data_IF_232748892972
#
_entry.id   IF_232748892972
#
_cell.length_a   1.000
_cell.length_b   1.000
_cell.length_c   1.000
_cell.angle_alpha   90.00
_cell.angle_beta   90.00
_cell.angle_gamma   90.00
#
_symmetry.space_group_name_H-M   'P 1'
#
loop_
_entity.id
_entity.type
_entity.pdbx_description
1 polymer ?
#
# COMPACT_ATOMS: atom_id res chain seq x y z
N UNK A 1 28.92 -48.52 -31.36
CA UNK A 1 29.44 -49.31 -30.86
C UNK A 1 31.26 -48.91 -31.36
N UNK A 2 31.86 -48.59 -30.17
CA UNK A 2 33.74 -48.47 -30.18
C UNK A 2 34.32 -49.00 -31.03
N UNK A 3 35.57 -48.74 -30.88
CA UNK A 3 36.36 -47.32 -29.98
C UNK A 3 37.42 -47.10 -30.92
N UNK A 4 38.08 -46.05 -30.65
CA UNK A 4 39.62 -45.54 -30.01
C UNK A 4 41.09 -45.92 -31.05
N UNK A 5 42.34 -44.96 -30.97
CA UNK A 5 43.29 -44.97 -30.96
C UNK A 5 43.98 -45.19 -31.86
N UNK A 6 44.50 -44.01 -32.03
CA UNK A 6 46.32 -43.45 -31.53
C UNK A 6 47.26 -44.15 -32.44
N UNK A 7 48.40 -43.73 -32.23
CA UNK A 7 49.99 -43.80 -32.82
C UNK A 7 50.14 -42.44 -33.89
N UNK A 8 51.46 -42.17 -33.31
CA UNK A 8 53.14 -42.64 -33.19
C UNK A 8 53.66 -41.24 -33.51
N UNK A 9 54.56 -41.09 -33.03
CA UNK A 9 55.88 -41.03 -32.98
C UNK A 9 56.87 -39.88 -34.21
N UNK A 10 57.90 -39.42 -34.25
CA UNK A 10 59.56 -39.49 -33.68
C UNK A 10 60.11 -38.14 -34.24
N UNK A 11 61.37 -37.45 -33.71
CA UNK A 11 62.52 -38.30 -33.78
C UNK A 11 63.18 -37.11 -32.98
N UNK A 12 64.01 -37.21 -32.40
CA UNK A 12 65.68 -37.52 -31.82
C UNK A 12 66.26 -36.31 -33.35
N UNK A 13 67.25 -35.16 -32.45
CA UNK A 13 68.25 -35.39 -32.12
C UNK A 13 68.98 -33.87 -33.36
N UNK A 14 69.94 -33.20 -32.15
CA UNK A 14 71.22 -33.65 -31.27
C UNK A 14 71.77 -32.04 -31.41
N UNK A 15 72.31 -31.85 -30.18
CA UNK A 15 73.92 -31.51 -29.80
C UNK A 15 74.45 -29.88 -31.09
N UNK A 16 74.78 -29.07 -29.85
CA UNK A 16 76.00 -28.94 -28.70
C UNK A 16 76.81 -27.62 -29.59
N UNK A 17 77.07 -26.63 -29.31
CA UNK A 17 77.48 -25.20 -29.05
C UNK A 17 76.80 -24.06 -28.32
N UNK A 18 76.74 -24.22 -27.18
CA UNK A 18 78.16 -23.34 -26.38
C UNK A 18 77.81 -23.03 -24.96
N UNK A 19 78.88 -23.62 -24.33
CA UNK A 19 78.98 -23.69 -22.61
C UNK A 19 79.86 -22.41 -22.27
N UNK A 20 79.08 -22.18 -21.25
CA UNK A 20 80.08 -20.54 -20.36
C UNK A 20 79.27 -19.29 -21.17
N UNK A 21 78.20 -18.78 -20.32
CA UNK A 21 78.32 -17.88 -19.36
C UNK A 21 77.09 -17.37 -18.84
N UNK A 22 76.75 -16.77 -17.46
CA UNK A 22 75.02 -16.40 -17.49
C UNK A 22 74.37 -16.99 -16.37
N UNK A 23 75.03 -17.12 -14.83
CA UNK A 23 73.91 -16.99 -13.84
C UNK A 23 73.82 -15.69 -13.79
N UNK A 24 72.46 -16.13 -14.18
CA UNK A 24 71.47 -14.17 -14.19
C UNK A 24 70.56 -14.90 -15.25
N UNK A 25 69.54 -14.95 -14.70
CA UNK A 25 67.88 -15.28 -15.40
C UNK A 25 67.03 -16.34 -14.54
N UNK A 26 67.11 -15.62 -13.31
CA UNK A 26 65.41 -15.96 -12.46
C UNK A 26 64.66 -14.27 -13.42
N UNK A 27 63.49 -14.77 -12.82
CA UNK A 27 62.23 -13.60 -13.12
C UNK A 27 62.11 -13.42 -14.55
N UNK A 28 61.29 -14.31 -15.15
CA UNK A 28 60.08 -13.75 -15.65
C UNK A 28 59.31 -14.77 -16.61
N UNK A 29 58.44 -15.95 -15.87
CA UNK A 29 56.99 -16.14 -15.72
C UNK A 29 56.22 -14.76 -15.28
N UNK A 30 55.97 -13.71 -16.19
CA UNK A 30 54.47 -12.79 -16.10
C UNK A 30 53.87 -13.88 -15.53
N UNK A 31 53.14 -13.84 -14.16
CA UNK A 31 51.65 -14.04 -13.44
C UNK A 31 51.01 -12.78 -14.34
N UNK A 32 50.24 -12.88 -15.49
CA UNK A 32 49.32 -11.87 -15.65
C UNK A 32 48.44 -11.87 -14.42
N UNK A 33 48.41 -10.43 -13.85
CA UNK A 33 47.42 -10.26 -12.70
C UNK A 33 45.92 -10.86 -13.62
N UNK A 34 45.32 -12.11 -13.18
CA UNK A 34 44.03 -11.98 -12.83
C UNK A 34 43.52 -10.82 -12.88
N UNK A 35 43.21 -9.80 -13.27
CA UNK A 35 41.90 -8.55 -12.90
C UNK A 35 40.46 -9.72 -13.00
N UNK A 36 40.60 -10.00 -11.94
CA UNK A 36 39.12 -10.52 -11.25
C UNK A 36 38.75 -8.71 -11.07
N UNK A 37 38.15 -8.45 -12.44
CA UNK A 37 36.99 -7.36 -12.23
C UNK A 37 36.99 -7.13 -10.41
N UNK A 38 37.05 -6.36 -9.76
CA UNK A 38 36.74 -5.92 -8.12
C UNK A 38 35.46 -5.84 -8.76
N UNK A 39 34.11 -6.46 -8.80
CA UNK A 39 32.92 -6.53 -8.45
C UNK A 39 32.32 -5.22 -7.28
N UNK A 40 32.22 -4.09 -7.71
CA UNK A 40 32.10 -2.84 -6.77
C UNK A 40 32.55 -2.94 -5.40
N UNK A 41 32.97 -2.26 -4.61
CA UNK A 41 32.84 -2.29 -2.72
C UNK A 41 32.06 -1.07 -2.53
N UNK A 42 30.92 -1.04 -3.84
CA UNK A 42 29.73 -0.32 -2.96
C UNK A 42 28.55 -0.71 -4.07
N UNK A 43 27.60 -1.20 -3.18
CA UNK A 43 26.56 -1.59 -3.75
C UNK A 43 25.29 -0.60 -3.49
N UNK A 44 24.14 0.06 -4.66
CA UNK A 44 23.59 1.12 -4.33
C UNK A 44 21.98 -0.24 -3.58
N UNK A 45 21.13 0.31 -2.48
CA UNK A 45 20.38 -0.58 -1.99
C UNK A 45 19.23 0.34 -1.25
N UNK A 46 18.42 -0.09 -0.91
CA UNK A 46 17.09 0.81 0.09
C UNK A 46 16.55 1.69 -1.18
N UNK A 47 16.68 1.50 -2.09
CA UNK A 47 15.67 2.32 -3.30
C UNK A 47 14.48 3.33 -3.01
N UNK A 48 14.09 4.41 -3.07
CA UNK A 48 12.98 5.25 -2.69
C UNK A 48 12.63 5.71 -3.71
N UNK A 49 11.40 6.53 -4.27
CA UNK A 49 10.64 7.32 -4.59
C UNK A 49 9.92 7.91 -3.71
N UNK A 50 9.97 9.42 -3.46
CA UNK A 50 9.61 10.12 -2.95
C UNK A 50 9.35 9.66 -1.28
N UNK A 51 10.21 8.92 -0.74
CA UNK A 51 11.13 8.60 0.59
C UNK A 51 9.91 7.34 0.92
N UNK A 52 9.06 6.69 0.14
CA UNK A 52 8.75 5.30 0.12
C UNK A 52 9.55 4.27 -0.85
N UNK A 53 9.53 3.24 0.06
CA UNK A 53 9.76 2.08 -0.99
C UNK A 53 8.60 1.07 -1.99
N UNK A 54 8.54 1.34 -2.84
CA UNK A 54 7.70 1.04 -3.94
C UNK A 54 6.50 1.46 -4.12
N UNK A 55 6.18 3.03 -3.88
CA UNK A 55 5.30 3.94 -3.42
C UNK A 55 4.03 3.27 -4.55
N UNK A 56 2.65 3.09 -4.31
CA UNK A 56 1.54 2.07 -5.03
C UNK A 56 0.81 3.59 -5.99
N UNK A 57 1.29 4.89 -5.25
CA UNK A 57 0.78 6.14 -6.17
C UNK A 57 1.83 6.94 -5.82
N UNK A 58 1.97 7.68 -6.85
CA UNK A 58 2.69 9.38 -6.87
C UNK A 58 2.01 10.20 -7.83
N UNK A 59 1.61 11.56 -7.15
CA UNK A 59 1.10 12.66 -7.81
C UNK A 59 2.25 13.47 -8.28
N UNK A 60 3.23 13.35 -7.63
CA UNK A 60 4.31 14.74 -7.97
C UNK A 60 5.41 14.06 -9.34
N UNK A 61 5.16 14.68 -10.58
CA UNK A 61 5.33 14.28 -11.82
C UNK A 61 7.17 14.24 -12.36
N UNK A 62 7.84 14.78 -11.30
CA UNK A 62 9.37 14.73 -10.93
C UNK A 62 9.65 14.49 -9.59
N UNK A 63 8.90 12.83 -10.00
CA UNK A 63 9.45 12.31 -8.22
C UNK A 63 10.93 12.40 -8.11
N UNK A 64 11.28 12.59 -6.54
CA UNK A 64 12.64 12.34 -5.89
C UNK A 64 13.09 11.12 -5.81
N UNK A 65 14.07 10.75 -6.24
CA UNK A 65 14.80 9.09 -5.85
C UNK A 65 15.80 9.42 -5.13
N UNK A 66 16.06 8.05 -4.10
CA UNK A 66 17.00 8.02 -3.16
C UNK A 66 17.66 6.67 -3.01
N UNK A 67 18.47 6.15 -2.77
CA UNK A 67 19.11 4.81 -2.53
C UNK A 67 20.47 5.09 -1.48
N UNK A 68 20.23 3.67 -0.50
CA UNK A 68 21.65 3.52 0.21
C UNK A 68 22.51 3.20 -0.29
N UNK A 69 24.11 3.36 -0.18
CA UNK A 69 25.61 2.97 -0.61
C UNK A 69 25.79 1.87 0.60
N UNK A 70 25.85 0.49 0.21
CA UNK A 70 26.40 -0.07 1.37
C UNK A 70 27.80 -0.74 0.94
N UNK A 71 28.87 -0.44 1.57
CA UNK A 71 29.92 -1.00 1.33
C UNK A 71 30.64 -2.35 1.67
N UNK A 72 31.21 -2.77 0.70
CA UNK A 72 31.60 -4.29 1.01
C UNK A 72 32.08 -4.10 2.92
N UNK A 73 32.12 -5.92 3.02
CA UNK A 73 32.61 -5.60 4.55
C UNK A 73 34.38 -5.96 4.52
N UNK A 74 34.68 -5.04 5.35
CA UNK A 74 35.65 -4.43 6.47
C UNK A 74 35.98 -3.59 5.28
N UNK A 75 35.50 -2.56 4.15
CA UNK A 75 35.71 -1.31 4.01
C UNK A 75 35.25 -0.65 4.74
N UNK A 76 36.34 0.62 4.40
CA UNK A 76 36.19 1.78 5.26
C UNK A 76 36.52 3.05 4.04
N UNK A 77 36.23 3.86 4.35
CA UNK A 77 36.08 5.52 3.61
C UNK A 77 35.42 5.09 2.44
N UNK A 78 34.72 4.57 1.86
CA UNK A 78 34.09 4.43 0.59
C UNK A 78 33.10 5.29 0.09
N UNK A 79 32.85 6.04 -0.75
CA UNK A 79 32.16 7.04 -1.33
C UNK A 79 31.84 6.90 -2.66
N UNK A 80 30.64 7.33 -2.84
CA UNK A 80 30.15 7.58 -4.44
C UNK A 80 30.56 9.00 -4.45
N UNK A 81 31.14 8.56 -6.58
CA UNK A 81 31.87 9.78 -6.80
C UNK A 81 31.22 10.22 -8.32
N UNK A 82 30.25 8.92 -8.57
CA UNK A 82 29.17 9.04 -9.74
C UNK A 82 28.18 8.51 -9.28
N UNK A 83 26.77 8.56 -10.17
CA UNK A 83 25.67 7.50 -10.42
C UNK A 83 25.05 7.72 -11.47
N UNK A 84 24.33 6.64 -12.36
CA UNK A 84 23.81 6.51 -13.25
C UNK A 84 22.09 6.08 -12.54
N UNK A 85 21.56 6.46 -13.65
CA UNK A 85 20.15 6.01 -13.00
C UNK A 85 18.82 5.65 -14.07
N UNK A 86 18.50 4.53 -14.56
CA UNK A 86 17.52 4.15 -15.75
C UNK A 86 15.97 4.11 -15.15
N UNK A 87 15.25 4.58 -15.90
CA UNK A 87 13.64 4.06 -15.59
C UNK A 87 12.91 4.09 -16.93
N UNK A 88 12.28 2.87 -17.02
CA UNK A 88 11.62 2.03 -18.04
C UNK A 88 9.95 2.33 -17.63
N UNK A 89 9.06 1.95 -19.01
CA UNK A 89 7.69 1.63 -18.53
C UNK A 89 7.37 0.21 -18.06
N UNK A 90 8.23 -0.51 -18.12
CA UNK A 90 8.00 -2.11 -17.50
C UNK A 90 9.29 -2.39 -17.04
N UNK A 91 9.94 -3.69 -16.18
CA UNK A 91 10.44 -4.17 -15.95
C UNK A 91 11.93 -4.49 -17.09
N UNK A 92 11.23 -5.03 -18.30
CA UNK A 92 11.82 -5.81 -18.88
C UNK A 92 12.73 -4.80 -20.11
N UNK A 93 12.05 -3.25 -20.12
CA UNK A 93 12.44 -2.61 -20.61
C UNK A 93 14.17 -1.53 -19.86
N UNK A 94 13.93 -1.90 -18.74
CA UNK A 94 14.57 -1.51 -17.73
C UNK A 94 16.85 -1.52 -19.05
N UNK A 95 16.78 -2.31 -19.49
CA UNK A 95 17.76 -2.09 -20.40
C UNK A 95 18.39 -0.95 -21.50
N UNK A 96 17.22 -0.83 -21.80
CA UNK A 96 16.65 -0.10 -22.78
C UNK A 96 15.65 1.13 -22.63
N UNK A 97 16.05 1.92 -21.38
CA UNK A 97 15.20 2.51 -20.24
C UNK A 97 14.52 3.62 -21.16
N UNK A 98 12.92 3.64 -21.76
CA UNK A 98 12.07 3.99 -22.27
C UNK A 98 11.59 5.87 -21.97
N UNK A 99 12.05 5.55 -20.42
CA UNK A 99 11.63 7.00 -20.05
C UNK A 99 12.39 7.93 -19.67
N UNK A 100 13.52 7.25 -18.80
CA UNK A 100 15.16 8.35 -18.61
C UNK A 100 16.33 7.34 -18.43
N UNK A 101 17.23 7.75 -19.22
CA UNK A 101 18.45 7.22 -19.05
C UNK A 101 19.13 8.25 -18.93
N UNK A 102 19.79 8.95 -17.59
CA UNK A 102 20.10 9.45 -16.90
C UNK A 102 21.79 9.70 -17.78
N UNK A 103 22.17 8.77 -18.34
CA UNK A 103 23.89 8.61 -18.26
C UNK A 103 24.90 8.90 -17.03
N UNK A 104 26.11 8.70 -16.88
CA UNK A 104 27.25 8.31 -15.71
C UNK A 104 26.92 10.42 -15.25
N UNK A 105 26.67 10.52 -14.46
CA UNK A 105 26.30 11.43 -13.56
C UNK A 105 27.01 11.75 -12.24
N UNK A 106 28.42 13.33 -13.05
CA UNK A 106 29.28 13.34 -11.54
C UNK A 106 28.87 14.06 -10.65
N UNK A 107 28.61 13.18 -10.11
CA UNK A 107 27.61 14.03 -8.45
C UNK A 107 28.05 13.03 -7.24
N UNK A 108 28.03 13.15 -6.10
CA UNK A 108 28.10 12.25 -4.82
C UNK A 108 26.74 12.46 -4.33
N UNK A 109 25.77 13.17 -4.96
CA UNK A 109 24.33 12.82 -4.14
C UNK A 109 23.50 11.55 -4.23
N UNK A 110 23.08 11.26 -3.92
CA UNK A 110 22.15 9.79 -3.42
C UNK A 110 20.87 9.92 -2.78
N UNK A 111 20.48 11.09 -2.85
CA UNK A 111 19.01 11.57 -1.92
C UNK A 111 18.16 12.78 -2.73
N UNK A 112 17.15 12.31 -2.71
CA UNK A 112 16.26 13.49 -3.84
C UNK A 112 16.57 13.79 -5.05
N UNK A 113 17.10 13.12 -5.90
CA UNK A 113 17.57 12.79 -6.87
C UNK A 113 16.56 13.18 -7.91
N UNK A 114 16.43 14.21 -8.77
CA UNK A 114 14.80 14.54 -9.55
C UNK A 114 14.95 13.51 -10.87
N UNK A 115 13.75 12.86 -10.87
CA UNK A 115 13.19 12.45 -12.02
C UNK A 115 13.38 13.42 -12.90
N UNK A 116 14.13 13.92 -14.33
CA UNK A 116 14.52 14.16 -15.42
C UNK A 116 14.62 14.03 -16.61
N UNK A 117 13.54 12.67 -16.57
CA UNK A 117 13.54 12.27 -18.42
C UNK A 117 11.94 12.61 -18.56
N UNK A 118 11.42 11.80 -19.23
CA UNK A 118 9.80 12.32 -20.29
C UNK A 118 8.65 12.54 -19.49
N UNK A 119 8.14 12.95 -19.90
CA UNK A 119 6.70 13.99 -19.13
C UNK A 119 6.28 12.03 -18.80
N UNK A 120 5.75 12.16 -17.35
CA UNK A 120 5.13 10.68 -17.27
C UNK A 120 3.78 11.64 -17.13
N UNK A 121 2.39 10.12 -17.24
CA UNK A 121 1.52 10.22 -17.75
C UNK A 121 0.59 9.53 -16.38
N UNK A 122 -0.54 9.66 -16.26
CA UNK A 122 -1.80 9.38 -15.72
C UNK A 122 -1.80 7.85 -15.25
N UNK A 123 -1.57 6.86 -14.33
CA UNK A 123 -1.74 5.33 -14.51
C UNK A 123 -0.29 5.12 -14.60
N UNK A 124 0.72 5.86 -15.48
CA UNK A 124 1.99 4.96 -15.51
C UNK A 124 2.74 4.08 -14.34
N UNK A 125 3.06 3.09 -14.37
CA UNK A 125 3.93 2.23 -14.10
C UNK A 125 5.76 2.39 -14.68
N UNK A 126 6.33 2.64 -13.68
CA UNK A 126 7.86 3.25 -13.57
C UNK A 126 8.57 1.88 -12.71
N UNK A 127 9.26 1.38 -13.46
CA UNK A 127 10.70 1.05 -13.05
C UNK A 127 11.69 1.40 -13.22
N UNK A 128 13.27 1.32 -12.20
CA UNK A 128 13.91 1.64 -11.98
C UNK A 128 14.64 0.94 -11.35
N UNK A 129 16.50 1.31 -12.04
CA UNK A 129 17.46 1.12 -11.35
C UNK A 129 18.19 1.78 -11.39
N UNK A 130 19.51 2.02 -10.17
CA UNK A 130 20.41 2.59 -10.03
C UNK A 130 21.43 1.74 -9.97
N UNK A 131 23.04 2.49 -10.26
CA UNK A 131 24.04 1.82 -10.45
C UNK A 131 25.39 3.42 -10.04
N UNK A 132 26.31 3.11 -9.44
CA UNK A 132 27.62 3.99 -8.44
C UNK A 132 28.59 4.17 -9.10
N UNK A 133 29.23 4.96 -8.97
CA UNK A 133 31.06 4.43 -8.88
C UNK A 133 31.72 4.87 -7.45
N UNK A 134 32.33 4.39 -7.15
CA UNK A 134 33.25 4.51 -6.03
C UNK A 134 34.36 5.65 -6.20
N UNK A 135 34.90 5.73 -5.18
CA UNK A 135 36.15 6.59 -4.67
C UNK A 135 37.36 6.14 -5.76
N UNK A 136 37.43 4.62 -6.28
CA UNK A 136 38.42 4.54 -7.59
C UNK A 136 37.70 4.04 -9.01
N UNK A 137 36.38 5.07 -9.29
CA UNK A 137 36.29 5.16 -10.11
C UNK A 137 35.56 3.59 -10.55
N UNK A 138 35.40 2.99 -10.12
CA UNK A 138 34.89 1.66 -10.52
C UNK A 138 33.15 1.34 -10.33
N UNK A 139 32.70 1.08 -10.93
CA UNK A 139 31.30 1.19 -11.06
C UNK A 139 30.55 -0.03 -10.39
N UNK A 140 29.56 0.05 -9.42
CA UNK A 140 28.79 -0.70 -9.12
C UNK A 140 28.13 -1.90 -10.26
N UNK A 141 27.70 -3.45 -9.62
CA UNK A 141 26.56 -3.81 -10.53
C UNK A 141 25.35 -2.66 -10.25
N UNK A 142 24.36 -2.99 -11.26
CA UNK A 142 22.68 -2.22 -11.26
C UNK A 142 21.84 -3.03 -9.37
N UNK A 143 21.75 -1.73 -9.09
CA UNK A 143 20.55 -2.55 -7.88
C UNK A 143 19.42 -3.53 -8.43
N UNK A 144 18.92 -4.07 -7.76
CA UNK A 144 17.41 -4.49 -8.06
C UNK A 144 16.85 -2.97 -8.15
N UNK A 145 15.57 -3.86 -9.15
CA UNK A 145 14.34 -2.85 -9.69
C UNK A 145 13.84 -2.04 -8.69
N UNK A 146 13.66 -1.11 -8.01
CA UNK A 146 12.66 -0.25 -7.75
C UNK A 146 11.74 -0.05 -8.47
N UNK A 147 10.55 0.31 -8.01
CA UNK A 147 9.16 1.09 -8.65
C UNK A 147 8.66 1.87 -8.40
N UNK A 148 7.70 3.15 -9.21
CA UNK A 148 6.77 4.17 -8.80
C UNK A 148 5.46 3.48 -9.89
N UNK A 149 4.20 4.31 -9.69
CA UNK A 149 2.98 4.05 -10.05
C UNK A 149 2.48 5.80 -9.77
N UNK A 150 2.53 6.28 -11.31
CA UNK A 150 1.59 7.71 -11.27
C UNK A 150 0.29 7.59 -10.86
N UNK A 151 -0.17 8.55 -10.00
CA UNK A 151 -1.53 8.88 -9.90
C UNK A 151 -2.17 9.27 -11.09
N UNK A 152 -3.70 9.54 -10.51
CA UNK A 152 -4.66 10.33 -12.13
C UNK A 152 -4.35 11.72 -11.76
N UNK A 153 -3.75 12.35 -12.81
CA UNK A 153 -2.40 13.63 -12.73
C UNK A 153 -3.66 14.56 -12.57
N UNK A 154 -4.52 14.65 -13.15
CA UNK A 154 -5.44 15.39 -13.69
C UNK A 154 -7.05 15.02 -13.36
N UNK A 155 -7.92 16.03 -13.15
CA UNK A 155 -8.78 15.89 -12.48
C UNK A 155 -9.71 15.25 -13.20
N UNK A 156 -9.57 15.64 -14.34
CA UNK A 156 -10.56 15.13 -15.37
C UNK A 156 -10.02 13.74 -15.85
N UNK A 157 -8.99 12.99 -15.37
CA UNK A 157 -8.61 11.38 -15.34
C UNK A 157 -9.75 11.04 -14.47
N UNK A 158 -10.45 10.88 -13.33
CA UNK A 158 -10.90 10.37 -12.52
C UNK A 158 -12.69 10.66 -13.43
N UNK A 159 -12.99 9.03 -14.25
CA UNK A 159 -14.40 9.30 -14.60
C UNK A 159 -15.56 8.22 -13.44
N UNK A 160 -15.13 8.27 -12.33
CA UNK A 160 -15.48 7.67 -11.40
C UNK A 160 -16.70 8.77 -10.61
N UNK A 161 -18.02 8.49 -10.00
CA UNK A 161 -18.52 9.31 -9.24
C UNK A 161 -18.24 8.81 -7.54
N UNK A 162 -18.29 10.02 -6.77
CA UNK A 162 -18.54 9.87 -5.28
C UNK A 162 -19.91 9.65 -5.07
N UNK A 163 -20.42 7.92 -4.51
CA UNK A 163 -21.22 7.22 -4.02
C UNK A 163 -21.27 6.87 -3.01
N UNK A 164 -22.14 6.86 -1.80
CA UNK A 164 -23.16 6.49 -0.73
C UNK A 164 -23.92 6.22 -0.31
N UNK A 165 -23.88 5.53 0.74
CA UNK A 165 -25.70 4.07 0.77
C UNK A 165 -26.41 5.40 0.63
N UNK A 166 -27.53 4.50 0.29
CA UNK A 166 -29.06 5.23 0.10
C UNK A 166 -30.12 5.85 1.74
N UNK A 167 -29.47 5.36 2.32
CA UNK A 167 -29.84 5.33 4.16
C UNK A 167 -29.46 6.63 4.67
N UNK A 168 -28.21 7.06 4.43
CA UNK A 168 -27.10 7.99 5.01
C UNK A 168 -27.36 9.37 4.04
N UNK A 169 -27.40 10.17 4.87
CA UNK A 169 -27.56 12.26 4.23
C UNK A 169 -26.22 12.21 3.55
N UNK A 170 -26.39 13.85 3.07
CA UNK A 170 -25.17 14.82 3.20
C UNK A 170 -24.10 15.09 4.21
N UNK A 171 -25.27 15.11 5.13
CA UNK A 171 -24.59 15.51 6.20
C UNK A 171 -24.01 14.87 7.57
N UNK A 172 -22.98 15.37 8.17
CA UNK A 172 -22.49 14.61 9.32
C UNK A 172 -23.51 14.07 10.73
N UNK A 173 -23.40 12.90 11.57
CA UNK A 173 -23.97 12.83 12.45
C UNK A 173 -23.83 14.14 13.44
N UNK A 174 -24.94 13.98 14.32
CA UNK A 174 -25.35 15.28 15.45
C UNK A 174 -23.97 14.76 16.45
N UNK A 175 -23.54 16.30 16.97
CA UNK A 175 -22.96 16.24 17.71
C UNK A 175 -23.40 16.29 19.40
N UNK A 176 -22.97 15.49 20.45
CA UNK A 176 -23.42 15.88 21.49
C UNK A 176 -22.99 16.66 22.07
N UNK A 177 -23.78 17.36 23.14
CA UNK A 177 -23.56 18.31 24.13
C UNK A 177 -22.29 18.38 24.28
N UNK A 178 -21.75 19.71 24.67
CA UNK A 178 -20.05 20.26 24.73
C UNK A 178 -19.63 19.55 26.51
N UNK A 179 -19.95 18.56 26.46
CA UNK A 179 -19.19 17.36 27.92
C UNK A 179 -18.57 16.33 27.40
N UNK A 180 -17.84 16.04 28.33
CA UNK A 180 -16.69 15.07 28.22
C UNK A 180 -17.58 14.24 28.29
N UNK A 181 -18.60 13.44 29.19
CA UNK A 181 -18.85 12.14 29.46
C UNK A 181 -20.17 12.32 28.63
N UNK A 182 -20.40 12.96 27.86
CA UNK A 182 -21.67 13.12 26.79
C UNK A 182 -21.77 12.12 25.25
N UNK A 183 -22.36 11.01 25.07
CA UNK A 183 -22.54 10.32 24.46
C UNK A 183 -23.91 11.14 23.51
N UNK A 184 -23.15 10.95 21.89
CA UNK A 184 -24.39 10.90 21.08
C UNK A 184 -25.71 9.96 20.82
N UNK A 185 -26.81 10.96 20.74
CA UNK A 185 -27.70 10.33 20.61
C UNK A 185 -28.47 9.25 20.15
N UNK A 186 -27.80 9.31 18.52
CA UNK A 186 -27.37 8.34 17.77
C UNK A 186 -25.85 8.44 16.82
N UNK A 187 -25.68 6.92 16.94
CA UNK A 187 -24.34 6.23 16.36
C UNK A 187 -24.13 6.22 15.12
N UNK A 188 -25.45 6.28 14.63
CA UNK A 188 -25.62 6.20 12.49
C UNK A 188 -25.86 4.94 12.47
N UNK A 189 -26.03 4.78 10.95
CA UNK A 189 -26.10 3.32 10.72
C UNK A 189 -25.01 1.82 10.73
N UNK A 190 -25.22 0.69 10.37
CA UNK A 190 -24.04 0.41 10.02
C UNK A 190 -23.58 0.61 8.88
N UNK A 191 -22.21 0.13 9.27
CA UNK A 191 -21.16 0.44 8.33
C UNK A 191 -21.65 0.51 6.59
N UNK A 192 -21.35 0.78 5.46
CA UNK A 192 -22.33 0.30 4.18
C UNK A 192 -21.15 -0.75 3.50
N UNK A 193 -21.42 -1.84 3.22
CA UNK A 193 -21.20 -2.89 2.28
C UNK A 193 -21.65 -2.29 0.63
N UNK A 194 -20.78 -1.87 0.21
CA UNK A 194 -20.54 -1.09 -1.36
C UNK A 194 -20.40 -2.62 -2.54
N UNK A 195 -21.52 -2.73 -3.23
CA UNK A 195 -20.63 -3.80 -4.55
C UNK A 195 -21.12 -3.53 -5.84
N UNK A 196 -20.26 -4.09 -6.77
CA UNK A 196 -20.57 -4.32 -8.22
C UNK A 196 -19.77 -5.25 -8.96
N UNK A 197 -21.06 -5.56 -9.80
CA UNK A 197 -20.17 -7.24 -10.99
C UNK A 197 -19.87 -6.42 -11.60
N UNK A 198 -18.87 -7.30 -12.36
CA UNK A 198 -18.48 -6.69 -14.10
C UNK A 198 -17.86 -8.18 -15.11
N UNK A 199 -17.71 -7.80 -15.88
CA UNK A 199 -16.73 -9.06 -17.01
C UNK A 199 -15.56 -8.69 -17.23
N UNK A 200 -14.58 -9.35 -17.14
CA UNK A 200 -12.96 -9.67 -18.07
C UNK A 200 -13.17 -10.75 -18.55
N UNK A 201 -12.99 -10.49 -19.94
CA UNK A 201 -13.80 -11.48 -21.06
C UNK A 201 -12.05 -11.99 -21.81
N UNK A 202 -11.41 -11.15 -21.54
CA UNK A 202 -9.65 -11.13 -22.08
C UNK A 202 -8.79 -11.20 -21.29
N UNK A 203 -7.87 -11.71 -22.00
CA UNK A 203 -5.96 -11.68 -21.41
C UNK A 203 -5.79 -10.38 -20.60
N UNK A 204 -5.61 -10.32 -19.20
CA UNK A 204 -5.22 -9.22 -18.40
C UNK A 204 -3.80 -8.65 -18.10
N UNK A 205 -3.31 -7.68 -18.76
CA UNK A 205 -2.18 -7.48 -18.97
C UNK A 205 -1.77 -6.69 -17.48
N UNK A 206 -2.31 -5.97 -17.24
CA UNK A 206 -2.11 -5.15 -16.00
C UNK A 206 -3.68 -4.65 -15.19
N UNK A 207 -3.60 -4.68 -13.61
CA UNK A 207 -4.89 -4.08 -13.57
C UNK A 207 -5.07 -3.51 -12.05
N UNK A 208 -5.44 -1.89 -11.87
CA UNK A 208 -4.79 -1.35 -11.11
C UNK A 208 -6.28 -0.41 -10.60
N UNK A 209 -6.42 -0.87 -9.24
CA UNK A 209 -7.42 0.03 -8.79
C UNK A 209 -7.12 1.14 -7.93
N UNK A 210 -7.73 2.54 -8.61
CA UNK A 210 -7.67 3.42 -7.65
C UNK A 210 -8.80 4.25 -6.74
N UNK A 211 -8.55 4.06 -5.48
CA UNK A 211 -9.46 4.32 -4.62
C UNK A 211 -9.26 5.24 -3.40
N UNK A 212 -10.59 5.50 -2.78
CA UNK A 212 -10.66 6.24 -1.50
C UNK A 212 -11.66 6.38 -0.89
N UNK A 213 -12.00 6.10 0.44
CA UNK A 213 -13.19 6.73 1.04
C UNK A 213 -13.05 8.06 2.23
N UNK A 214 -14.41 9.04 2.14
CA UNK A 214 -14.40 10.01 3.20
C UNK A 214 -15.10 8.99 4.63
N UNK A 215 -13.52 9.62 5.37
CA UNK A 215 -13.73 8.10 6.74
C UNK A 215 -12.94 7.00 6.15
N UNK A 216 -12.88 6.04 6.21
CA UNK A 216 -12.41 4.89 6.00
C UNK A 216 -12.04 3.95 4.73
N UNK A 217 -11.81 2.91 4.55
CA UNK A 217 -12.50 2.44 3.32
C UNK A 217 -11.69 0.77 3.64
N UNK A 218 -12.79 -0.29 3.29
CA UNK A 218 -11.81 -1.41 2.76
C UNK A 218 -11.95 -1.98 1.47
N UNK A 219 -11.56 -1.87 1.21
CA UNK A 219 -11.70 -2.57 -0.82
C UNK A 219 -11.34 -4.02 -0.66
N UNK A 220 -12.48 -4.81 -1.44
CA UNK A 220 -12.41 -6.22 -1.65
C UNK A 220 -12.63 -6.73 -2.91
N UNK A 221 -12.02 -7.91 -3.62
CA UNK A 221 -12.24 -8.31 -5.01
C UNK A 221 -12.45 -10.09 -4.77
N UNK A 222 -13.53 -10.26 -4.97
CA UNK A 222 -13.90 -11.54 -5.54
C UNK A 222 -13.93 -12.52 -4.32
N UNK A 223 -14.38 -12.03 -2.84
CA UNK A 223 -14.18 -12.40 -2.04
C UNK A 223 -12.89 -12.42 -1.35
N UNK A 224 -12.01 -11.92 -1.48
CA UNK A 224 -10.89 -11.33 -0.69
C UNK A 224 -10.28 -10.04 -0.13
N UNK A 225 -9.80 -9.40 0.77
CA UNK A 225 -9.60 -8.03 1.12
C UNK A 225 -8.51 -7.67 0.10
N UNK A 226 -8.77 -6.28 -0.70
CA UNK A 226 -7.67 -5.92 -1.30
C UNK A 226 -6.54 -4.98 -0.58
N UNK A 227 -5.23 -6.02 -0.37
CA UNK A 227 -3.99 -5.09 0.06
C UNK A 227 -4.09 -5.68 1.48
N UNK A 228 -3.29 -5.03 2.61
CA UNK A 228 -3.05 -5.02 4.27
C UNK A 228 -3.36 -4.21 5.01
N UNK A 229 -3.36 -2.69 4.15
CA UNK A 229 -3.69 -1.38 5.05
C UNK A 229 -4.75 -1.76 5.79
N UNK A 230 -4.51 -0.77 6.73
CA UNK A 230 -5.53 -0.73 7.72
C UNK A 230 -6.06 0.58 8.29
N UNK A 231 -7.47 1.04 8.15
CA UNK A 231 -7.74 2.88 8.84
C UNK A 231 -7.20 4.03 7.69
N UNK A 232 -7.39 3.02 6.09
CA UNK A 232 -7.09 3.91 5.04
C UNK A 232 -7.47 5.02 4.33
N UNK A 233 -8.12 5.88 3.60
CA UNK A 233 -6.80 6.93 3.58
C UNK A 233 -6.50 7.43 4.93
N UNK A 234 -4.82 7.93 5.16
CA UNK A 234 -4.39 8.55 6.25
C UNK A 234 -5.41 10.08 6.14
N UNK A 235 -5.16 10.46 7.60
CA UNK A 235 -6.40 11.71 7.52
C UNK A 235 -6.04 12.95 7.55
N UNK A 236 -6.89 13.40 6.63
CA UNK A 236 -6.02 15.26 6.19
C UNK A 236 -7.03 15.82 6.34
N UNK A 237 -6.81 17.37 5.92
CA UNK A 237 -8.19 18.40 6.02
C UNK A 237 -9.14 18.43 5.08
N UNK A 238 -10.16 17.25 4.68
CA UNK A 238 -10.84 17.05 3.72
C UNK A 238 -11.63 18.38 2.98
N UNK A 239 -12.01 19.34 3.71
CA UNK A 239 -12.84 20.93 3.38
C UNK A 239 -12.71 21.77 4.44
N UNK A 240 -13.38 23.06 4.17
CA UNK A 240 -13.89 24.14 4.84
C UNK A 240 -14.84 23.27 6.16
N UNK A 241 -14.70 24.19 7.14
CA UNK A 241 -15.63 23.80 8.80
C UNK A 241 -15.33 25.46 9.16
N UNK A 242 -16.48 25.69 8.98
CA UNK A 242 -16.73 27.50 9.77
C UNK A 242 -17.04 27.16 10.69
N UNK A 243 -17.24 26.12 11.56
CA UNK A 243 -17.30 26.07 12.96
C UNK A 243 -15.80 25.96 13.63
N UNK A 244 -14.88 26.08 13.23
CA UNK A 244 -13.52 25.33 13.55
C UNK A 244 -13.31 27.15 14.81
N UNK A 245 -13.93 28.45 14.39
CA UNK A 245 -13.87 29.33 14.92
C UNK A 245 -14.46 29.27 16.69
N UNK A 246 -15.52 28.83 16.18
CA UNK A 246 -16.30 28.24 17.80
C UNK A 246 -15.92 26.70 18.57
N UNK A 247 -15.00 26.36 18.31
CA UNK A 247 -13.86 24.95 18.60
C UNK A 247 -13.28 25.39 20.25
N UNK A 248 -12.84 24.41 20.49
CA UNK A 248 -12.87 24.43 22.06
C UNK A 248 -11.35 25.10 21.86
N UNK A 249 -10.60 24.22 20.82
CA UNK A 249 -9.74 25.05 20.31
C UNK A 249 -9.80 25.77 19.07
N UNK A 250 -9.20 27.52 19.23
CA UNK A 250 -9.76 28.27 18.17
C UNK A 250 -8.27 27.92 17.23
N UNK A 251 -9.49 28.02 15.95
CA UNK A 251 -8.23 27.59 14.47
C UNK A 251 -9.24 28.35 13.54
N UNK A 252 -8.35 29.46 13.12
CA UNK A 252 -8.79 30.15 11.70
C UNK A 252 -9.17 29.06 10.49
N UNK A 253 -9.92 28.85 9.56
CA UNK A 253 -10.18 28.17 8.41
C UNK A 253 -9.79 28.94 7.18
N UNK A 254 -7.93 29.39 7.29
CA UNK A 254 -6.85 29.62 6.41
C UNK A 254 -6.35 28.83 5.80
N UNK A 255 -6.44 27.50 5.80
CA UNK A 255 -5.75 26.39 5.16
C UNK A 255 -5.32 27.01 3.63
N UNK A 256 -3.35 26.82 3.45
CA UNK A 256 -2.99 26.67 2.07
C UNK A 256 -4.24 25.59 0.95
N UNK A 257 -4.35 24.62 1.43
CA UNK A 257 -5.20 23.85 0.53
C UNK A 257 -6.01 22.93 1.70
N UNK A 258 -6.94 22.22 0.81
CA UNK A 258 -7.23 20.76 1.45
C UNK A 258 -7.61 19.85 0.61
N UNK A 259 -6.83 18.35 1.31
CA UNK A 259 -6.76 17.21 0.66
C UNK A 259 -7.54 16.00 0.74
N UNK A 260 -8.15 15.46 -0.52
CA UNK A 260 -8.20 13.62 0.28
C UNK A 260 -7.25 12.97 -0.70
N UNK A 261 -6.80 11.99 0.46
CA UNK A 261 -5.66 10.98 0.03
C UNK A 261 -6.54 9.83 -0.87
N UNK A 262 -5.96 9.44 -1.90
CA UNK A 262 -6.10 7.86 -2.32
C UNK A 262 -5.04 7.27 -2.67
N UNK A 263 -5.49 6.07 -2.75
CA UNK A 263 -4.99 4.58 -2.86
C UNK A 263 -4.52 4.34 -4.03
N UNK A 264 -3.96 3.58 -4.63
CA UNK A 264 -3.73 2.62 -5.85
C UNK A 264 -3.51 1.06 -5.28
N UNK A 265 -4.26 0.25 -5.90
CA UNK A 265 -3.54 -1.46 -5.48
C UNK A 265 -3.69 -1.65 -7.14
N UNK A 266 -2.80 -2.57 -6.96
CA UNK A 266 -2.27 -3.74 -8.21
C UNK A 266 -3.88 -4.89 -7.88
N UNK A 267 -4.36 -5.11 -8.71
CA UNK A 267 -5.14 -6.38 -8.79
C UNK A 267 -5.50 -7.22 -9.67
N UNK A 268 -4.52 -7.34 -10.13
CA UNK A 268 -4.59 -8.33 -11.49
C UNK A 268 -4.40 -9.76 -10.92
N UNK A 269 -3.77 -10.44 -10.03
CA UNK A 269 -3.64 -11.55 -9.43
C UNK A 269 -5.02 -11.70 -8.81
N UNK A 270 -5.83 -11.01 -9.02
CA UNK A 270 -7.49 -11.21 -8.13
C UNK A 270 -8.25 -11.52 -8.32
N UNK A 271 -8.25 -11.12 -10.12
CA UNK A 271 -9.02 -10.99 -11.47
C UNK A 271 -9.51 -12.19 -11.40
N UNK A 272 -10.40 -12.58 -12.39
CA UNK A 272 -10.56 -13.68 -12.82
C UNK A 272 -11.22 -13.87 -14.26
N UNK A 273 -10.71 -14.58 -15.17
CA UNK A 273 -11.81 -14.42 -16.35
C UNK A 273 -13.34 -14.59 -16.13
N UNK A 274 -14.12 -13.83 -16.60
CA UNK A 274 -15.33 -13.49 -16.53
C UNK A 274 -16.13 -13.08 -15.55
N UNK A 275 -17.22 -13.67 -14.86
CA UNK A 275 -17.70 -12.85 -13.78
C UNK A 275 -16.44 -12.36 -12.43
N UNK A 276 -16.86 -11.13 -12.26
CA UNK A 276 -15.82 -10.76 -10.82
C UNK A 276 -16.93 -9.80 -10.42
N UNK A 277 -16.52 -9.82 -8.79
CA UNK A 277 -17.49 -8.54 -7.95
C UNK A 277 -16.62 -7.76 -7.47
N UNK A 278 -16.43 -6.36 -7.54
CA UNK A 278 -15.80 -5.30 -6.48
C UNK A 278 -16.90 -5.02 -5.17
N UNK A 279 -15.99 -5.07 -4.12
CA UNK A 279 -16.52 -4.76 -3.17
C UNK A 279 -15.94 -3.64 -2.08
N UNK A 280 -16.83 -3.03 -1.23
CA UNK A 280 -16.13 -2.26 -0.58
C UNK A 280 -16.91 -1.83 0.89
N UNK A 281 -16.19 -1.81 1.62
CA UNK A 281 -16.57 -1.15 3.35
C UNK A 281 -16.28 -0.13 3.43
N UNK A 282 -17.39 1.20 4.26
CA UNK A 282 -17.36 2.15 4.29
C UNK A 282 -17.14 2.64 6.02
N UNK A 283 -16.09 2.89 6.60
CA UNK A 283 -16.66 3.12 8.09
C UNK A 283 -16.67 4.54 8.08
N UNK A 284 -16.83 5.33 9.51
CA UNK A 284 -17.34 6.76 9.86
C UNK A 284 -15.28 7.85 9.51
N UNK A 285 -14.63 7.07 10.17
CA UNK A 285 -13.21 7.27 10.73
C UNK A 285 -12.92 8.64 11.14
N UNK A 286 -12.33 9.48 11.09
CA UNK A 286 -11.95 11.16 10.62
C UNK A 286 -13.15 11.74 9.94
N UNK A 287 -14.04 11.32 8.82
CA UNK A 287 -14.72 12.19 8.41
C UNK A 287 -16.05 12.33 8.76
N UNK A 288 -16.85 11.56 9.54
CA UNK A 288 -18.32 11.53 10.62
C UNK A 288 -17.78 11.51 11.93
N UNK A 289 -17.26 11.78 12.68
CA UNK A 289 -17.03 11.70 14.17
C UNK A 289 -17.92 12.18 14.68
N UNK A 290 -18.50 11.80 15.80
CA UNK A 290 -20.15 12.00 16.46
C UNK A 290 -19.09 12.49 17.96
N UNK A 291 -18.52 13.03 18.34
CA UNK A 291 -17.38 13.65 19.75
C UNK A 291 -17.57 15.09 19.66
N UNK A 292 -17.86 15.90 20.66
CA UNK A 292 -18.25 16.52 20.96
C UNK A 292 -17.24 18.12 20.33
N UNK A 293 -16.04 17.58 21.11
CA UNK A 293 -14.77 18.41 20.55
C UNK A 293 -14.56 18.10 18.71
N UNK A 294 -14.80 16.90 18.02
CA UNK A 294 -14.52 16.61 17.34
C UNK A 294 -15.66 17.60 16.26
N UNK A 295 -15.16 17.69 14.50
CA UNK A 295 -15.82 18.85 13.76
C UNK A 295 -15.74 18.02 12.54
N UNK A 296 -16.60 17.38 11.77
CA UNK A 296 -16.99 16.62 11.13
C UNK A 296 -17.16 17.12 9.63
N UNK A 297 -17.30 16.28 8.78
CA UNK A 297 -17.47 17.06 7.05
C UNK A 297 -18.61 16.32 6.65
N UNK A 298 -19.23 15.32 6.65
CA UNK A 298 -20.56 14.67 6.56
C UNK A 298 -20.37 13.11 6.74
N UNK A 299 -21.36 12.59 5.59
CA UNK A 299 -21.58 10.71 5.73
C UNK A 299 -20.63 10.25 4.96
N UNK A 300 -19.76 9.25 5.17
CA UNK A 300 -18.81 8.17 4.25
C UNK A 300 -19.61 8.49 2.89
N UNK A 301 -18.29 8.26 2.28
CA UNK A 301 -18.52 8.57 0.29
C UNK A 301 -17.44 7.50 -0.06
N UNK A 302 -17.23 6.70 -1.22
CA UNK A 302 -16.88 6.06 -1.77
C UNK A 302 -16.50 6.78 -3.40
N UNK A 303 -15.02 6.53 -3.49
CA UNK A 303 -14.59 6.79 -4.55
C UNK A 303 -13.85 6.16 -5.18
N UNK A 304 -13.97 5.03 -6.48
CA UNK A 304 -13.02 3.64 -7.10
C UNK A 304 -13.21 3.63 -8.55
N UNK A 305 -11.69 4.00 -9.14
CA UNK A 305 -11.77 3.17 -10.42
C UNK A 305 -10.62 2.54 -10.68
N UNK A 306 -11.28 1.09 -11.08
CA UNK A 306 -9.90 0.67 -11.74
C UNK A 306 -9.99 0.26 -13.29
N UNK A 307 -8.46 0.72 -13.63
CA UNK A 307 -8.53 0.48 -14.96
C UNK A 307 -7.80 -1.06 -15.10
N UNK A 308 -8.45 -1.95 -16.55
CA UNK A 308 -8.08 -3.14 -16.57
C UNK A 308 -7.46 -3.10 -18.19
N UNK A 309 -5.84 -3.19 -18.36
CA UNK A 309 -5.36 -3.27 -19.35
C UNK A 309 -4.90 -4.82 -20.10
N UNK A 310 -5.53 -4.60 -21.45
CA UNK A 310 -5.13 -6.61 -22.06
C UNK A 310 -4.49 -6.40 -22.68
N UNK A 311 -3.99 -7.58 -23.43
CA UNK A 311 -2.96 -7.63 -23.71
C UNK A 311 -3.03 -7.80 -25.36
N UNK A 312 -4.24 -7.33 -25.94
CA UNK A 312 -4.32 -6.68 -26.95
C UNK A 312 -4.26 -5.01 -27.10
N UNK A 313 -4.32 -4.88 -26.23
CA UNK A 313 -3.67 -3.11 -26.23
C UNK A 313 -5.19 -2.01 -25.67
N UNK A 314 -6.30 -3.03 -25.84
CA UNK A 314 -7.48 -2.45 -25.34
C UNK A 314 -7.60 -2.18 -23.05
N UNK A 315 -8.60 -1.05 -23.01
CA UNK A 315 -8.16 -1.39 -21.85
C UNK A 315 -10.14 -1.17 -21.48
N UNK A 316 -10.27 -1.64 -20.11
CA UNK A 316 -11.78 -1.31 -19.35
C UNK A 316 -11.51 -0.46 -18.45
N UNK A 317 -12.11 0.28 -17.96
CA UNK A 317 -12.27 1.56 -16.55
C UNK A 317 -14.30 0.60 -16.02
N UNK A 318 -13.50 0.40 -14.61
CA UNK A 318 -14.89 0.26 -14.09
C UNK A 318 -15.02 1.13 -13.07
N UNK A 319 -15.88 2.01 -12.74
CA UNK A 319 -16.33 2.82 -12.01
C UNK A 319 -17.12 2.76 -10.72
N UNK A 320 -16.93 3.69 -9.47
CA UNK A 320 -18.26 3.96 -8.23
C UNK A 320 -19.00 4.85 -9.15
N UNK A 321 -20.38 4.10 -9.40
CA UNK A 321 -21.68 5.05 -10.33
C UNK A 321 -22.79 4.31 -9.22
N UNK A 322 -24.20 4.93 -10.20
CA UNK A 322 -25.40 4.87 -9.36
C UNK A 322 -25.65 3.22 -10.22
N UNK A 323 -24.82 2.09 -10.70
CA UNK A 323 -24.66 0.91 -10.92
C UNK A 323 -24.52 0.22 -9.67
N UNK A 324 -23.51 0.33 -9.03
CA UNK A 324 -23.48 -0.03 -7.43
C UNK A 324 -24.88 -0.27 -6.59
N UNK A 325 -24.86 -1.41 -5.61
CA UNK A 325 -25.30 -1.68 -4.79
C UNK A 325 -25.26 -1.81 -3.11
N UNK A 326 -26.05 -1.23 -2.31
CA UNK A 326 -25.50 -0.98 -1.28
C UNK A 326 -26.17 -2.07 0.18
N UNK A 327 -25.94 -2.72 1.02
CA UNK A 327 -26.34 -3.39 2.34
C UNK A 327 -25.20 -2.79 3.54
N UNK A 328 -26.01 -2.78 4.63
CA UNK A 328 -25.61 -2.65 5.85
C UNK A 328 -25.05 -3.64 6.23
N UNK A 329 -24.03 -4.10 6.69
CA UNK A 329 -22.94 -4.51 7.23
C UNK A 329 -23.35 -4.90 8.87
N UNK A 330 -22.92 -6.77 9.17
CA UNK A 330 -22.51 -6.69 10.68
C UNK A 330 -21.76 -5.34 11.27
N UNK A 331 -21.36 -4.53 11.10
CA UNK A 331 -20.30 -3.50 11.91
C UNK A 331 -21.71 -2.53 11.91
N UNK A 332 -22.36 -2.76 13.32
CA UNK A 332 -23.76 -1.58 13.57
C UNK A 332 -22.84 -0.58 13.85
N UNK A 333 -21.65 0.05 14.92
CA UNK A 333 -21.50 0.98 15.04
C UNK A 333 -19.35 0.46 14.83
N UNK A 334 -19.25 1.83 14.33
CA UNK A 334 -18.09 2.21 13.71
C UNK A 334 -17.31 3.67 14.03
N UNK A 335 -17.12 3.75 15.28
CA UNK A 335 -16.69 5.23 16.04
C UNK A 335 -15.05 5.30 16.15
N UNK A 336 -14.31 6.00 15.89
CA UNK A 336 -13.54 6.07 16.30
C UNK A 336 -12.65 6.48 17.58
N UNK A 337 -13.74 7.14 17.93
CA UNK A 337 -14.00 7.25 19.90
C UNK A 337 -14.83 6.55 20.35
N UNK A 338 -15.66 5.67 20.20
CA UNK A 338 -16.56 5.03 20.69
C UNK A 338 -16.39 3.41 20.37
N UNK A 339 -15.72 3.00 19.44
CA UNK A 339 -15.28 2.04 19.43
C UNK A 339 -16.26 1.07 18.28
N UNK A 340 -16.32 -0.15 17.91
CA UNK A 340 -16.71 -1.09 17.39
C UNK A 340 -18.18 -1.63 18.01
N UNK A 341 -18.78 -2.16 17.44
CA UNK A 341 -20.12 -3.05 17.64
C UNK A 341 -20.21 -4.21 16.50
N UNK A 342 -19.68 -5.19 16.98
CA UNK A 342 -20.04 -6.57 15.45
C UNK A 342 -21.33 -7.59 15.94
N UNK A 343 -22.22 -8.05 14.95
CA UNK A 343 -23.39 -8.37 15.30
C UNK A 343 -23.23 -9.43 13.96
N UNK A 344 -21.85 -10.63 14.34
CA UNK A 344 -22.01 -11.75 13.41
C UNK A 344 -23.16 -12.31 12.98
N UNK A 345 -24.39 -12.31 13.49
CA UNK A 345 -25.72 -13.11 13.04
C UNK A 345 -25.64 -12.26 11.48
N UNK A 346 -25.78 -10.92 11.55
CA UNK A 346 -25.96 -10.32 10.45
C UNK A 346 -24.85 -10.05 8.62
N UNK A 347 -23.91 -11.52 9.04
CA UNK A 347 -22.89 -11.62 8.42
C UNK A 347 -24.13 -12.10 6.87
N UNK A 348 -23.43 -11.75 5.64
CA UNK A 348 -23.77 -12.37 4.65
C UNK A 348 -22.59 -12.64 4.04
N UNK A 349 -22.42 -14.01 4.24
CA UNK A 349 -21.26 -14.96 3.21
C UNK A 349 -21.58 -14.79 1.74
N UNK A 350 -19.81 -14.28 1.59
CA UNK A 350 -19.87 -14.09 0.26
C UNK A 350 -20.53 -13.11 -0.23
N UNK A 351 -20.98 -11.91 0.01
CA UNK A 351 -21.56 -10.79 -0.41
C UNK A 351 -20.43 -10.12 -1.55
N UNK A 352 -19.08 -10.17 -1.67
CA UNK A 352 -18.63 -9.81 -2.40
C UNK A 352 -17.83 -10.80 -3.38
N UNK A 353 -18.62 -11.52 -3.83
CA UNK A 353 -18.02 -12.52 -5.15
C UNK A 353 -19.12 -12.88 -6.11
N UNK A 354 -19.45 -13.50 -7.46
CA UNK A 354 -20.13 -12.90 -8.05
C UNK A 354 -21.54 -13.72 -7.97
N UNK A 355 -21.05 -15.08 -7.54
CA UNK A 355 -22.65 -15.68 -7.27
C UNK A 355 -23.15 -15.46 -6.39
N UNK A 356 -23.30 -13.83 -5.34
CA UNK A 356 -24.09 -13.79 -4.33
C UNK A 356 -25.28 -13.06 -5.44
N UNK A 357 -26.00 -13.26 -4.29
CA UNK A 357 -27.76 -12.73 -4.86
C UNK A 357 -28.04 -11.44 -4.06
N UNK A 358 -27.77 -10.54 -4.58
CA UNK A 358 -27.62 -9.17 -4.26
C UNK A 358 -29.09 -8.39 -4.47
N UNK A 359 -30.03 -9.15 -4.90
CA UNK A 359 -31.74 -8.42 -5.69
C UNK A 359 -32.25 -7.94 -4.24
N UNK A 360 -31.64 -8.27 -2.84
CA UNK A 360 -32.29 -7.36 -1.95
C UNK A 360 -31.64 -6.33 -1.40
N UNK A 361 -30.35 -6.53 -2.04
CA UNK A 361 -29.65 -5.10 -1.66
C UNK A 361 -30.23 -3.24 -2.69
N UNK A 362 -29.91 -2.31 -1.52
CA UNK A 362 -30.65 -1.50 -2.09
C UNK A 362 -29.38 -0.70 -3.47
N UNK A 363 -29.83 0.38 -4.66
CA UNK A 363 -29.20 1.04 -5.14
C UNK A 363 -28.48 2.06 -4.59
N UNK A 364 -27.39 2.41 -4.67
CA UNK A 364 -26.30 3.46 -4.22
C UNK A 364 -27.04 4.53 -4.49
N UNK A 365 -26.57 5.97 -3.72
CA UNK A 365 -26.70 7.23 -4.45
C UNK A 365 -25.41 7.74 -4.95
N UNK A 366 -25.81 9.16 -5.36
CA UNK A 366 -24.66 9.80 -6.05
C UNK A 366 -24.40 10.56 -4.34
N UNK A 367 -23.22 11.53 -4.08
CA UNK A 367 -22.51 12.26 -3.72
C UNK A 367 -21.88 13.23 -3.52
N UNK A 368 -22.14 14.23 -3.17
CA UNK A 368 -20.94 15.79 -3.15
C UNK A 368 -19.90 15.06 -3.15
N UNK A 369 -19.20 15.48 -4.51
CA UNK A 369 -17.57 15.75 -4.05
C UNK A 369 -17.02 16.38 -2.65
N UNK A 370 -15.80 16.16 -2.06
CA UNK A 370 -15.28 16.85 -1.21
C UNK A 370 -15.15 18.34 -1.48
N UNK A 371 -14.44 19.08 -0.83
CA UNK A 371 -14.05 20.01 -1.20
C UNK A 371 -12.66 20.29 -1.73
N UNK A 372 -11.59 19.20 -0.59
CA UNK A 372 -10.39 18.78 -0.90
C UNK A 372 -9.89 18.37 -2.45
N UNK A 373 -8.69 18.58 -2.57
CA UNK A 373 -8.30 17.83 -3.93
C UNK A 373 -7.74 16.55 -3.45
N UNK A 374 -8.24 15.36 -4.54
CA UNK A 374 -7.69 14.19 -4.44
C UNK A 374 -6.29 14.22 -5.10
N UNK A 375 -5.51 13.45 -4.35
CA UNK A 375 -4.13 13.47 -4.01
C UNK A 375 -3.36 12.34 -3.73
N UNK A 376 -2.43 11.99 -4.45
CA UNK A 376 -1.86 10.25 -3.73
C UNK A 376 -1.37 10.30 -2.65
N UNK A 377 -1.41 9.39 -1.79
CA UNK A 377 -1.39 8.82 -0.37
C UNK A 377 0.23 8.61 -0.31
N UNK A 378 0.56 9.63 0.11
CA UNK A 378 2.51 9.64 -0.19
C UNK A 378 3.22 9.41 1.39
N UNK A 379 2.15 8.49 2.49
CA UNK A 379 3.13 7.84 3.58
C UNK A 379 2.72 6.32 3.39
N UNK A 380 3.33 5.45 4.50
CA UNK A 380 2.84 4.23 5.03
C UNK A 380 1.35 4.63 5.90
N UNK A 381 0.82 3.82 5.22
CA UNK A 381 -0.46 3.36 5.70
C UNK A 381 -0.12 2.65 6.96
N UNK A 382 -1.51 2.47 8.18
CA UNK A 382 -1.16 1.84 9.06
C UNK A 382 -1.43 0.09 8.67
N UNK A 383 -0.27 -0.55 9.27
CA UNK A 383 -0.59 -2.15 9.28
C UNK A 383 -0.47 -2.86 10.65
N UNK A 384 -1.41 -4.49 10.61
CA UNK A 384 -0.05 -5.07 11.77
C UNK A 384 0.92 -5.24 11.64
N UNK A 385 1.30 -4.34 12.60
CA UNK A 385 2.92 -4.76 12.74
C UNK A 385 3.21 -5.53 13.81
N UNK A 386 2.41 -5.85 14.08
CA UNK A 386 2.85 -7.42 15.49
C UNK A 386 1.58 -7.77 15.86
N UNK A 387 1.52 -9.00 15.92
CA UNK A 387 0.61 -9.98 16.90
C UNK A 387 1.21 -10.47 18.32
N UNK A 388 -0.09 -9.97 19.42
CA UNK A 388 0.92 -9.95 20.75
C UNK A 388 -0.02 -10.77 21.46
N UNK A 389 0.24 -12.21 22.10
CA UNK A 389 -0.81 -13.26 22.91
C UNK A 389 -0.57 -12.55 24.71
N UNK A 390 -1.64 -12.81 24.95
CA UNK A 390 -1.81 -11.98 25.79
C UNK A 390 -0.79 -12.89 27.14
N UNK A 391 0.08 -12.46 28.47
CA UNK A 391 0.69 -13.20 29.25
C UNK A 391 -0.05 -13.62 30.32
N UNK A 392 -1.64 -13.16 30.77
CA UNK A 392 -2.56 -13.85 31.35
C UNK A 392 -4.03 -12.98 31.20
N UNK A 393 -5.10 -14.22 31.07
CA UNK A 393 -6.55 -14.06 31.36
C UNK A 393 -7.26 -14.31 32.61
N UNK A 394 -7.40 -13.89 33.41
CA UNK A 394 -7.28 -13.60 34.93
C UNK A 394 -9.36 -13.70 34.59
N UNK A 395 -9.88 -14.68 35.53
CA UNK A 395 -11.07 -14.63 35.86
C UNK A 395 -11.41 -13.96 36.60
N UNK A 396 -12.97 -12.81 37.05
CA UNK A 396 -12.88 -12.34 37.49
C UNK A 396 -14.61 -12.81 37.80
N UNK A 397 -15.48 -12.18 38.59
CA UNK A 397 -16.51 -12.03 39.45
C UNK A 397 -17.66 -11.75 38.42
N UNK A 398 -18.51 -12.64 38.43
CA UNK A 398 -19.95 -12.04 37.20
C UNK A 398 -19.81 -12.50 35.93
N UNK A 399 -18.71 -13.04 35.41
CA UNK A 399 -18.45 -13.17 33.92
C UNK A 399 -17.22 -12.30 33.78
N UNK A 400 -16.99 -11.30 33.99
CA UNK A 400 -15.70 -10.76 34.04
C UNK A 400 -14.66 -11.23 33.55
N UNK A 401 -13.57 -10.52 32.73
CA UNK A 401 -12.25 -11.31 32.40
C UNK A 401 -11.37 -10.31 32.37
N UNK A 402 -10.36 -10.86 33.47
CA UNK A 402 -9.38 -9.30 33.36
C UNK A 402 -8.34 -9.97 31.83
N UNK A 403 -8.03 -9.35 31.13
CA UNK A 403 -6.64 -9.41 30.03
C UNK A 403 -5.75 -8.50 29.97
N UNK A 404 -4.70 -9.17 30.39
CA UNK A 404 -3.15 -8.82 30.37
C UNK A 404 -2.40 -9.02 29.86
N UNK A 405 -2.00 -7.99 28.34
CA UNK A 405 -0.52 -8.45 27.17
C UNK A 405 0.48 -8.13 27.64
N UNK A 406 1.08 -7.64 28.65
CA UNK A 406 2.09 -7.46 29.58
C UNK A 406 2.22 -5.90 29.03
N UNK A 407 2.12 -5.43 27.94
CA UNK A 407 2.83 -4.36 27.39
C UNK A 407 1.58 -3.42 26.98
N UNK A 408 1.37 -2.09 26.96
CA UNK A 408 0.64 -0.85 26.95
C UNK A 408 1.04 -0.53 24.89
N UNK A 409 -0.49 -0.93 24.23
CA UNK A 409 -0.23 -1.21 22.70
C UNK A 409 -1.46 0.05 22.45
N UNK A 410 -1.29 0.26 20.99
CA UNK A 410 -2.03 1.13 20.32
C UNK A 410 -2.72 -0.16 19.24
N UNK A 411 -3.98 0.03 19.04
CA UNK A 411 -4.59 -1.54 18.11
C UNK A 411 -6.13 -2.28 18.98
N UNK A 412 -6.20 -3.24 18.32
CA UNK A 412 -7.62 -3.66 18.60
C UNK A 412 -7.13 -4.94 19.20
N UNK A 413 -8.41 -5.88 19.80
CA UNK A 413 -8.43 -7.04 20.43
C UNK A 413 -8.63 -8.34 19.50
N UNK A 414 -8.24 -9.11 18.87
CA UNK A 414 -8.54 -10.45 17.90
C UNK A 414 -9.67 -11.11 19.02
N UNK A 415 -10.42 -11.82 18.74
CA UNK A 415 -11.29 -13.24 19.63
C UNK A 415 -10.90 -14.25 18.43
N UNK A 416 -10.74 -15.71 18.92
CA UNK A 416 -10.24 -16.35 18.56
C UNK A 416 -10.47 -17.62 18.94
N UNK A 417 -11.65 -18.51 18.16
CA UNK A 417 -12.18 -19.58 18.94
C UNK A 417 -12.80 -19.39 20.27
N UNK A 418 -13.72 -18.70 19.99
CA UNK A 418 -14.90 -18.26 21.17
C UNK A 418 -15.94 -18.79 20.79
N UNK A 419 -16.83 -19.37 22.03
CA UNK A 419 -17.93 -20.10 21.69
C UNK A 419 -18.86 -19.81 22.66
N UNK A 420 -20.07 -19.87 22.14
CA UNK A 420 -21.38 -19.39 23.04
C UNK A 420 -22.82 -19.41 21.97
N UNK A 421 -23.22 -19.45 23.17
CA UNK A 421 -24.77 -19.47 22.33
C UNK A 421 -24.89 -18.22 21.31
N UNK A 422 -25.57 -18.58 20.40
CA UNK A 422 -26.28 -17.18 19.29
C UNK A 422 -26.78 -16.02 19.80
N UNK A 423 -26.61 -14.88 19.68
CA UNK A 423 -26.98 -14.18 20.30
C UNK A 423 -26.17 -13.56 21.43
N UNK A 424 -25.21 -14.37 22.36
CA UNK A 424 -24.60 -13.85 23.30
C UNK A 424 -23.22 -12.40 22.60
N UNK A 425 -23.74 -11.98 23.66
CA UNK A 425 -22.57 -10.29 22.80
C UNK A 425 -21.63 -10.33 24.17
N UNK A 426 -20.28 -10.25 23.57
CA UNK A 426 -19.20 -10.12 24.50
C UNK A 426 -18.75 -8.60 24.20
N UNK A 427 -18.71 -7.83 25.49
CA UNK A 427 -18.13 -6.85 25.57
C UNK A 427 -16.35 -6.53 26.03
N UNK A 428 -15.82 -5.99 25.35
CA UNK A 428 -14.66 -5.57 24.95
C UNK A 428 -14.33 -4.10 25.99
N UNK A 429 -14.00 -4.05 26.69
CA UNK A 429 -13.68 -2.77 27.37
C UNK A 429 -11.96 -2.68 27.38
N UNK A 430 -11.09 -1.30 26.57
CA UNK A 430 -9.72 -1.14 27.12
C UNK A 430 -9.97 -0.71 28.24
N UNK A 431 -8.84 -1.03 29.24
CA UNK A 431 -8.58 -0.01 30.71
C UNK A 431 -7.36 1.11 29.99
N UNK A 432 -8.43 2.34 30.63
CA UNK A 432 -8.21 3.44 30.52
C UNK A 432 -8.51 4.42 31.03
N UNK A 433 -7.20 5.65 31.52
CA UNK A 433 -7.45 6.49 32.50
C UNK A 433 -8.61 7.25 31.69
N UNK A 434 -9.22 7.62 30.66
CA UNK A 434 -10.22 8.02 30.63
C UNK A 434 -11.37 6.93 29.34
N UNK A 435 -12.49 6.93 29.86
CA UNK A 435 -13.57 6.13 29.21
C UNK A 435 -13.58 6.46 27.79
N UNK A 436 -13.75 6.01 26.55
CA UNK A 436 -13.88 6.05 25.86
C UNK A 436 -14.43 5.07 24.36
N UNK A 437 -15.68 4.57 25.08
CA UNK A 437 -16.24 3.83 24.22
C UNK A 437 -15.92 2.72 24.72
N UNK A 438 -16.16 1.31 24.10
CA UNK A 438 -16.40 -0.11 24.10
C UNK A 438 -16.29 -0.87 22.92
N UNK A 439 -16.29 -2.03 22.67
CA UNK A 439 -16.42 -2.49 21.66
C UNK A 439 -17.13 -3.76 21.71
N UNK A 440 -17.93 -4.35 20.99
CA UNK A 440 -18.97 -5.49 21.37
C UNK A 440 -18.74 -6.48 20.21
N UNK A 441 -19.20 -7.80 20.16
CA UNK A 441 -19.05 -8.94 19.78
C UNK A 441 -19.96 -9.96 19.84
N UNK A 442 -21.32 -9.85 19.23
CA UNK A 442 -22.67 -10.65 19.24
C UNK A 442 -22.21 -11.78 18.40
N UNK A 443 -22.05 -12.97 19.19
CA UNK A 443 -21.97 -14.53 18.49
C UNK A 443 -22.80 -14.73 17.52
N UNK A 444 -23.12 -15.08 16.62
CA UNK A 444 -23.74 -16.17 15.35
C UNK A 444 -23.76 -17.53 15.96
N UNK A 445 -23.29 -18.01 16.67
CA UNK A 445 -23.84 -19.54 17.82
C UNK A 445 -23.25 -20.47 16.80
N UNK A 446 -23.33 -22.37 16.93
CA UNK A 446 -23.22 -23.06 16.22
C UNK A 446 -21.47 -23.63 16.39
N UNK A 447 -20.78 -23.29 16.43
CA UNK A 447 -19.33 -23.74 17.01
C UNK A 447 -18.54 -22.50 17.29
N UNK A 448 -17.27 -22.73 17.63
CA UNK A 448 -15.81 -21.51 17.66
C UNK A 448 -15.72 -20.74 16.58
N UNK A 449 -15.50 -19.11 16.89
CA UNK A 449 -15.74 -17.98 16.36
C UNK A 449 -14.41 -17.79 15.89
#
# INVERSE_FOLDING_TARGET
MGPAMELIEFNRSKTMKELFAIILSGLLFACAPENSLKSGQLSPVALTCEYLENPSVVDVTQPRLAWINLAASGVRGERQTAWHVRVASSRDLLDQADLWDSEKQLSEQSTRVKYEGQTLSSGQECWWQVRTWNRDDVPSDWSEPGMWRMGLLDSGDWKASWIGAPWQGEEALPKPERNPDAEPDDFGPPAPLLRKDFQVEKSVESAVAFVTGLGYFELWLNGAKVGEDMLVPNQTNYGKRPELMDALIFLPDDFREYRVMYMAYDVKEQLKEGENTLGGILGNGFYNPARFWAAPYGSPRFLCQLHIKYTDGTEDVVVSDESWTASKSPILMNMVYYGEHYDARLEQPGWCKPDFDASAWEQVVLRKAPFGKLVAHTAYADKVTEKIEPVSIEKLDEGHYKVDFGVEISGWVRLNGVEGPEGHTIGIMPNANLYSGENSYTLRGGGPE
#
